data_IF_216195579366
#
_entry.id   IF_216195579366
#
_cell.length_a   1.000
_cell.length_b   1.000
_cell.length_c   1.000
_cell.angle_alpha   90.00
_cell.angle_beta   90.00
_cell.angle_gamma   90.00
#
_symmetry.space_group_name_H-M   'P 1'
#
loop_
_entity.id
_entity.type
_entity.pdbx_description
1 polymer ?
#
# COMPACT_ATOMS: atom_id res chain seq x y z
N UNK A 1 27.75 3.04 -12.42
CA UNK A 1 26.40 4.20 -12.27
C UNK A 1 25.42 3.33 -13.76
N UNK A 2 24.38 2.43 -13.23
CA UNK A 2 23.40 2.03 -14.02
C UNK A 2 23.27 3.46 -14.61
N UNK A 3 22.99 3.21 -16.53
CA UNK A 3 22.30 4.04 -17.22
C UNK A 3 21.28 3.06 -17.10
N UNK A 4 20.29 2.88 -16.84
CA UNK A 4 19.05 2.49 -17.45
C UNK A 4 18.57 3.40 -17.71
N UNK A 5 17.67 3.45 -18.96
CA UNK A 5 17.25 4.82 -19.24
C UNK A 5 15.56 4.82 -18.62
N UNK A 6 14.81 3.08 -18.02
CA UNK A 6 13.73 2.94 -17.53
C UNK A 6 13.70 3.18 -16.12
N UNK A 7 15.00 3.40 -15.41
CA UNK A 7 15.29 3.68 -14.11
C UNK A 7 14.96 5.14 -13.96
N UNK A 8 15.53 5.92 -15.08
CA UNK A 8 15.42 7.47 -14.99
C UNK A 8 14.02 7.58 -15.07
N UNK A 9 13.14 7.19 -16.10
CA UNK A 9 12.03 7.39 -16.16
C UNK A 9 11.07 7.23 -14.78
N UNK A 10 11.23 6.16 -14.21
CA UNK A 10 10.69 5.59 -12.76
C UNK A 10 10.75 6.68 -11.79
N UNK A 11 12.10 7.02 -11.75
CA UNK A 11 12.56 8.18 -10.93
C UNK A 11 11.78 9.55 -11.54
N UNK A 12 11.57 10.02 -12.32
CA UNK A 12 10.80 10.83 -13.09
C UNK A 12 9.44 11.57 -12.89
N UNK A 13 8.94 9.76 -13.14
CA UNK A 13 7.49 9.79 -12.62
C UNK A 13 7.46 10.04 -11.08
N UNK A 14 7.88 9.19 -10.14
CA UNK A 14 7.81 9.23 -8.82
C UNK A 14 8.36 10.72 -8.33
N UNK A 15 9.56 11.45 -8.85
CA UNK A 15 9.31 12.61 -8.79
C UNK A 15 8.59 14.05 -8.71
N UNK A 16 7.34 13.61 -10.05
CA UNK A 16 5.92 14.22 -10.50
C UNK A 16 5.27 13.96 -9.38
N UNK A 17 5.15 12.40 -9.21
CA UNK A 17 4.09 11.78 -8.61
C UNK A 17 4.25 12.39 -6.88
N UNK A 18 5.89 12.74 -6.30
CA UNK A 18 5.52 13.21 -5.21
C UNK A 18 5.80 14.96 -5.21
N UNK A 19 6.18 15.78 -5.61
CA UNK A 19 5.89 17.04 -5.71
C UNK A 19 4.11 17.47 -6.37
N UNK A 20 2.93 16.46 -6.91
CA UNK A 20 1.93 16.99 -6.86
C UNK A 20 0.98 17.48 -5.90
N UNK A 21 1.01 19.02 -5.74
CA UNK A 21 0.36 19.19 -4.78
C UNK A 21 -1.10 18.95 -3.97
N UNK A 22 -1.42 18.25 -2.90
CA UNK A 22 -2.57 17.81 -2.21
C UNK A 22 -2.82 17.73 -0.95
N UNK A 23 -3.57 17.88 -0.12
CA UNK A 23 -4.31 17.69 1.82
C UNK A 23 -3.19 15.86 2.03
N UNK A 24 -3.74 15.09 1.52
CA UNK A 24 -3.07 14.11 1.93
C UNK A 24 -2.03 13.41 1.61
N UNK A 25 -1.24 13.17 2.51
CA UNK A 25 0.37 12.49 2.00
C UNK A 25 -0.03 11.81 1.58
N UNK A 26 1.11 11.09 0.19
CA UNK A 26 0.88 10.68 -0.77
C UNK A 26 1.27 9.46 -0.53
N UNK A 27 0.32 8.72 -0.20
CA UNK A 27 0.42 6.85 0.17
C UNK A 27 1.10 6.53 -1.02
N UNK A 28 2.40 5.49 -0.98
CA UNK A 28 3.08 4.58 -1.86
C UNK A 28 2.38 3.27 -1.36
N UNK A 29 1.07 3.40 -1.75
CA UNK A 29 -0.01 2.20 -1.67
C UNK A 29 0.74 0.63 -1.90
N UNK A 30 0.66 1.17 -3.67
CA UNK A 30 1.29 -0.47 -4.00
C UNK A 30 2.91 -0.94 -3.57
N UNK A 31 4.11 -0.04 -3.40
CA UNK A 31 5.22 -0.56 -2.28
C UNK A 31 4.73 -1.00 -1.01
N UNK A 32 3.82 -0.32 -0.34
CA UNK A 32 3.71 -0.53 1.13
C UNK A 32 2.57 -2.02 0.27
N UNK A 33 1.96 -2.26 -0.28
CA UNK A 33 1.09 -3.83 -0.22
C UNK A 33 2.05 -4.60 -0.48
N UNK A 34 2.67 -4.66 -1.42
CA UNK A 34 4.04 -5.39 -2.10
C UNK A 34 5.04 -5.85 -0.58
N UNK A 35 5.55 -4.77 0.30
CA UNK A 35 6.33 -4.90 1.49
C UNK A 35 5.07 -5.71 2.34
N UNK A 36 4.23 -5.43 2.62
CA UNK A 36 2.86 -6.05 3.53
C UNK A 36 3.00 -7.71 3.14
N UNK A 37 2.93 -8.41 2.00
CA UNK A 37 3.04 -9.73 1.20
C UNK A 37 4.47 -10.04 1.57
N UNK A 38 5.28 -9.40 1.56
CA UNK A 38 6.75 -10.10 1.91
C UNK A 38 6.65 -9.77 3.41
N UNK A 39 6.39 -9.24 4.27
CA UNK A 39 6.77 -9.44 5.47
C UNK A 39 5.32 -8.71 6.54
N UNK A 40 4.63 -10.10 6.51
CA UNK A 40 2.75 -9.49 7.61
C UNK A 40 3.34 -8.90 8.78
N UNK A 41 4.54 -8.52 9.10
CA UNK A 41 4.46 -7.56 10.61
C UNK A 41 4.84 -6.31 10.33
N UNK A 42 4.72 -5.67 9.00
CA UNK A 42 4.66 -4.47 8.82
C UNK A 42 2.89 -4.27 8.37
N UNK A 43 2.21 -4.63 8.24
CA UNK A 43 0.99 -4.56 8.46
C UNK A 43 0.36 -4.63 9.87
N UNK A 44 -0.49 -3.71 10.17
CA UNK A 44 -1.67 -4.01 11.36
C UNK A 44 -2.78 -4.43 10.25
N UNK A 45 -3.40 -6.02 10.75
CA UNK A 45 -4.09 -6.32 10.09
C UNK A 45 -5.74 -6.81 10.78
N UNK A 46 -6.46 -6.04 10.11
CA UNK A 46 -8.09 -6.65 10.79
C UNK A 46 -9.15 -7.50 9.88
N UNK A 47 -9.87 -8.61 10.75
CA UNK A 47 -10.61 -9.07 9.88
C UNK A 47 -11.44 -8.57 9.81
N UNK A 48 -12.58 -9.01 8.92
CA UNK A 48 -13.62 -8.20 8.31
C UNK A 48 -14.46 -8.95 7.44
N UNK A 49 -15.64 -8.87 7.10
CA UNK A 49 -16.67 -9.26 5.98
C UNK A 49 -16.50 -8.54 4.97
N UNK A 50 -15.80 -8.34 3.39
CA UNK A 50 -15.64 -7.73 2.90
C UNK A 50 -17.12 -7.92 2.07
N UNK A 51 -17.88 -7.25 1.57
CA UNK A 51 -18.94 -7.15 0.40
C UNK A 51 -19.13 -5.90 -0.20
N UNK A 52 -20.13 -6.37 -1.70
CA UNK A 52 -20.59 -5.35 -2.18
C UNK A 52 -21.73 -5.24 -2.04
N UNK A 53 -21.99 -3.07 -2.14
CA UNK A 53 -23.29 -3.26 -2.13
C UNK A 53 -23.72 -3.04 -3.55
N UNK A 54 -24.85 -3.98 -3.28
CA UNK A 54 -25.51 -4.18 -4.82
C UNK A 54 -26.15 -2.66 -5.38
N UNK A 55 -26.72 -1.16 -4.76
CA UNK A 55 -27.37 -0.24 -4.91
C UNK A 55 -26.22 0.66 -4.92
N UNK A 56 -25.09 0.66 -4.74
CA UNK A 56 -23.95 1.81 -5.02
C UNK A 56 -23.18 0.80 -6.21
N UNK A 57 -22.95 -0.22 -6.04
CA UNK A 57 -21.86 -1.20 -6.67
C UNK A 57 -20.49 -0.75 -6.33
N UNK A 58 -20.16 -0.77 -5.42
CA UNK A 58 -19.14 0.10 -4.44
C UNK A 58 -18.86 -1.41 -3.27
N UNK A 59 -17.67 -1.72 -3.21
CA UNK A 59 -17.04 -2.29 -2.21
C UNK A 59 -17.18 -1.86 -0.74
N UNK A 60 -17.68 -2.05 0.18
CA UNK A 60 -17.37 -2.01 1.63
C UNK A 60 -16.83 -3.35 2.34
N UNK A 61 -16.39 -2.83 3.93
CA UNK A 61 -16.02 -3.76 4.80
C UNK A 61 -16.69 -3.37 6.42
N UNK A 62 -17.45 -5.01 6.93
CA UNK A 62 -17.93 -4.59 8.62
C UNK A 62 -17.23 -5.65 9.21
N UNK A 63 -17.38 -5.28 10.64
CA UNK A 63 -16.35 -6.10 11.73
C UNK A 63 -17.64 -7.32 11.34
N UNK A 64 -16.84 -8.92 11.67
CA UNK A 64 -17.74 -9.77 11.72
C UNK A 64 -17.13 -10.94 12.42
N UNK A 65 -18.37 -11.82 13.13
CA UNK A 65 -17.70 -13.11 13.82
C UNK A 65 -17.51 -13.95 12.82
N UNK A 66 -17.80 -14.00 11.26
CA UNK A 66 -17.36 -14.93 10.38
C UNK A 66 -16.77 -14.00 9.47
N UNK A 67 -15.45 -13.42 9.73
CA UNK A 67 -14.81 -12.75 8.57
C UNK A 67 -14.32 -13.58 7.26
N UNK A 68 -14.04 -13.11 6.22
CA UNK A 68 -13.77 -13.11 4.92
C UNK A 68 -12.54 -13.21 4.22
N UNK A 69 -11.92 -12.13 4.82
CA UNK A 69 -10.54 -11.23 4.59
C UNK A 69 -10.36 -10.64 5.64
N UNK A 70 -8.69 -10.21 5.31
CA UNK A 70 -8.11 -9.26 6.38
C UNK A 70 -7.54 -8.13 5.26
N UNK A 71 -8.00 -6.49 6.21
CA UNK A 71 -7.90 -5.69 5.73
C UNK A 71 -6.41 -5.05 6.25
N UNK A 72 -5.32 -3.83 5.54
CA UNK A 72 -4.90 -3.39 6.64
C UNK A 72 -4.86 -2.06 6.80
N UNK A 73 -4.95 -2.12 8.26
CA UNK A 73 -5.56 -0.80 9.22
C UNK A 73 -4.91 0.10 9.10
N UNK A 74 -3.31 -0.23 9.35
CA UNK A 74 -2.35 0.94 9.67
C UNK A 74 -0.86 -0.07 8.94
N UNK A 75 0.28 0.59 9.50
CA UNK A 75 1.71 -0.18 9.16
C UNK A 75 2.65 0.53 10.34
N UNK A 76 3.74 -0.38 10.19
CA UNK A 76 4.91 -0.20 10.73
C UNK A 76 5.94 0.66 9.31
N UNK A 77 5.91 1.87 10.25
CA UNK A 77 6.60 2.79 9.46
C UNK A 77 7.96 2.60 8.76
N UNK A 78 8.93 2.13 9.96
CA UNK A 78 10.13 1.75 10.39
C UNK A 78 10.27 0.27 9.40
N UNK A 79 9.93 -0.68 9.52
CA UNK A 79 10.13 -1.64 8.82
C UNK A 79 9.47 -1.75 7.43
N UNK A 80 8.47 -1.19 6.68
CA UNK A 80 7.97 -0.72 5.51
C UNK A 80 9.38 -0.18 4.83
N UNK A 81 9.66 1.07 5.37
CA UNK A 81 11.36 1.74 4.59
C UNK A 81 12.31 0.20 4.71
N UNK A 82 12.83 -0.11 5.93
CA UNK A 82 13.70 -1.29 5.76
C UNK A 82 13.61 -2.12 4.83
N UNK A 83 12.07 -2.76 4.83
CA UNK A 83 12.04 -3.78 3.84
C UNK A 83 12.20 -3.14 2.26
N UNK A 84 11.84 -1.89 2.13
CA UNK A 84 11.81 -1.02 0.29
C UNK A 84 13.07 -1.40 0.02
N UNK A 85 13.62 -1.16 1.06
CA UNK A 85 15.10 -0.57 0.47
C UNK A 85 16.53 -1.45 0.74
N UNK A 86 16.02 -2.92 1.38
CA UNK A 86 16.17 -3.99 1.98
C UNK A 86 17.51 -4.65 0.53
N UNK A 87 17.14 -4.07 -0.79
CA UNK A 87 17.67 -4.61 -1.68
C UNK A 87 18.17 -3.53 -2.50
N UNK A 88 18.53 -2.59 -2.26
CA UNK A 88 19.39 -1.23 -2.88
C UNK A 88 21.15 -1.12 -2.16
#
# INVERSE_FOLDING_TARGET
KDKSQSLQEIYHAMSIYLNRPGKNKKAFHDPLTACCAIALSIGQWKDVQLYMDEKTKEWGSIISENPNIKIIVDYDHEKFFSTLFAYV
#
